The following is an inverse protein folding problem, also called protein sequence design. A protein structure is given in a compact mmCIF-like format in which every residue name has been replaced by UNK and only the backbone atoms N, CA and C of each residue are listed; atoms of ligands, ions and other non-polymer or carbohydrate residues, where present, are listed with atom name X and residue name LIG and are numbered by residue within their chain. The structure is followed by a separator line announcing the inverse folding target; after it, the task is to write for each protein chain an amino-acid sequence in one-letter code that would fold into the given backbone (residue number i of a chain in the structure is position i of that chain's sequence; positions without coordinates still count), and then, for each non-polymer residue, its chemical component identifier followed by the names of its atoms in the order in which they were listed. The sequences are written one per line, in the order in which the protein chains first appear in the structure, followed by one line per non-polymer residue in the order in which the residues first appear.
data_IF_828287176133
#
_entry.id   IF_828287176133
#
_cell.length_a   1.000
_cell.length_b   1.000
_cell.length_c   1.000
_cell.angle_alpha   90.00
_cell.angle_beta   90.00
_cell.angle_gamma   90.00
#
_symmetry.space_group_name_H-M   'P 1'
#
loop_
_entity.id
_entity.type
_entity.pdbx_description
1 polymer ?
#
# COMPACT_ATOMS: atom_id res chain seq x y z
N UNK A 1 27.89 15.98 -2.21
CA UNK A 1 26.89 15.28 -1.51
C UNK A 1 27.36 13.45 -1.97
N UNK A 2 26.80 12.71 -0.96
CA UNK A 2 26.64 11.34 -1.07
C UNK A 2 25.38 10.59 -1.27
N UNK A 3 24.82 10.71 -2.22
CA UNK A 3 23.52 10.41 -2.44
C UNK A 3 22.89 9.09 -1.46
N UNK A 4 22.17 9.83 -0.37
CA UNK A 4 21.41 8.64 0.35
C UNK A 4 20.61 7.71 -0.32
N UNK A 5 21.06 6.41 -0.01
CA UNK A 5 19.98 4.93 -0.45
C UNK A 5 18.44 5.00 0.19
N UNK A 6 17.94 5.00 -0.97
CA UNK A 6 16.21 4.87 -0.75
C UNK A 6 15.94 3.69 0.13
N UNK A 7 15.03 3.26 1.00
CA UNK A 7 14.84 2.46 1.36
C UNK A 7 13.50 2.09 1.50
N UNK A 8 12.48 1.09 0.34
CA UNK A 8 11.02 0.92 1.20
C UNK A 8 10.67 -0.08 2.22
N UNK A 9 9.92 0.73 3.06
CA UNK A 9 10.09 -0.32 4.37
C UNK A 9 8.19 -0.85 4.12
N UNK A 10 8.14 -1.93 4.44
CA UNK A 10 7.06 -3.06 4.09
C UNK A 10 7.12 -3.30 5.64
N UNK A 11 5.37 -3.81 5.78
CA UNK A 11 4.99 -4.82 6.80
C UNK A 11 6.14 -5.84 7.01
N UNK A 12 6.20 -6.74 6.01
CA UNK A 12 6.49 -7.67 5.87
C UNK A 12 6.09 -8.70 6.31
N UNK A 13 6.13 -10.57 5.86
CA UNK A 13 4.64 -11.32 5.86
C UNK A 13 5.68 -12.87 6.29
N UNK A 14 4.88 -13.72 7.00
CA UNK A 14 5.17 -15.31 6.60
C UNK A 14 5.30 -15.61 5.30
N UNK A 15 3.71 -15.24 4.63
CA UNK A 15 3.92 -15.27 3.45
C UNK A 15 4.60 -15.20 2.42
N UNK A 16 5.61 -15.96 1.61
CA UNK A 16 7.03 -15.36 1.04
C UNK A 16 6.78 -15.07 -0.63
N UNK A 17 4.98 -14.52 -0.82
CA UNK A 17 4.96 -14.37 -2.58
C UNK A 17 4.35 -12.57 -1.99
N UNK A 18 4.62 -12.36 -0.57
CA UNK A 18 4.14 -10.91 -0.24
C UNK A 18 5.43 -10.17 -0.41
N UNK A 19 6.24 -10.99 0.25
CA UNK A 19 7.90 -10.57 0.79
C UNK A 19 8.66 -10.18 -0.93
N UNK A 20 8.26 -11.29 -1.88
CA UNK A 20 8.84 -11.23 -2.75
C UNK A 20 8.39 -10.40 -4.10
N UNK A 21 6.87 -10.41 -3.80
CA UNK A 21 6.65 -8.86 -4.37
C UNK A 21 6.35 -7.32 -4.41
N UNK A 22 7.12 -7.50 -2.53
CA UNK A 22 7.49 -6.39 -2.00
C UNK A 22 8.97 -5.91 -2.82
N UNK A 23 9.70 -7.24 -3.35
CA UNK A 23 11.16 -6.98 -3.34
C UNK A 23 11.27 -6.64 -4.75
N UNK A 24 10.23 -7.03 -5.36
CA UNK A 24 9.97 -6.67 -7.03
C UNK A 24 9.78 -5.17 -7.58
N UNK A 25 8.46 -4.33 -6.18
CA UNK A 25 8.72 -3.46 -6.43
C UNK A 25 9.89 -2.41 -6.58
N UNK A 26 10.42 -2.60 -5.35
CA UNK A 26 11.67 -1.94 -5.53
C UNK A 26 13.06 -2.35 -5.89
N UNK A 27 13.41 -3.58 -6.89
CA UNK A 27 13.63 -3.53 -7.71
C UNK A 27 13.43 -3.03 -9.45
N UNK A 28 12.01 -2.82 -9.28
CA UNK A 28 11.31 -1.47 -10.20
C UNK A 28 11.46 -0.40 -10.63
N UNK A 29 11.77 0.03 -9.13
CA UNK A 29 11.97 1.34 -8.61
C UNK A 29 13.68 1.69 -8.63
N UNK A 30 14.33 0.48 -8.44
CA UNK A 30 15.88 1.34 -8.48
C UNK A 30 16.37 1.30 -7.07
N UNK A 31 15.51 0.79 -6.26
CA UNK A 31 15.73 1.09 -4.66
C UNK A 31 16.18 -0.58 -3.76
N UNK A 32 16.86 0.11 -2.36
CA UNK A 32 16.19 -0.91 -1.64
C UNK A 32 14.84 -1.35 -0.91
N UNK A 33 14.69 -2.17 -0.34
CA UNK A 33 14.02 -2.35 0.13
C UNK A 33 14.16 -2.94 1.76
N UNK A 34 13.78 -2.82 2.93
CA UNK A 34 13.29 -3.51 3.81
C UNK A 34 11.99 -3.74 4.87
N UNK A 35 11.94 -5.09 5.23
CA UNK A 35 11.06 -5.35 6.32
C UNK A 35 11.03 -4.46 7.78
N UNK A 36 9.51 -4.07 8.02
CA UNK A 36 9.90 -3.81 9.61
C UNK A 36 9.82 -4.78 10.53
N UNK A 37 9.18 -6.20 9.86
CA UNK A 37 8.77 -7.35 10.96
C UNK A 37 8.45 -8.23 10.05
N UNK A 38 8.26 -9.71 10.31
CA UNK A 38 8.23 -11.34 10.05
C UNK A 38 9.28 -11.81 9.12
N UNK A 39 9.73 -11.23 8.41
CA UNK A 39 11.03 -11.19 7.21
C UNK A 39 12.11 -10.34 6.85
N UNK A 40 13.11 -10.55 6.28
CA UNK A 40 14.34 -10.31 6.38
C UNK A 40 14.38 -9.86 4.69
N UNK A 41 15.18 -8.79 4.25
CA UNK A 41 15.97 -8.04 5.24
C UNK A 41 15.43 -6.89 6.31
N UNK A 42 15.72 -7.22 7.60
CA UNK A 42 14.81 -5.96 8.38
C UNK A 42 15.47 -4.60 8.57
N UNK A 43 14.78 -3.76 8.35
CA UNK A 43 14.99 -1.94 8.79
C UNK A 43 16.17 -2.16 9.71
N UNK A 44 17.16 -1.86 9.80
CA UNK A 44 17.71 -1.71 11.00
C UNK A 44 18.00 0.28 11.28
N UNK A 45 17.30 1.42 10.60
CA UNK A 45 17.87 2.19 10.16
C UNK A 45 19.11 2.77 9.58
N UNK A 46 19.27 3.86 8.50
CA UNK A 46 20.44 3.87 7.38
C UNK A 46 19.48 4.51 6.19
N UNK A 47 19.95 4.82 5.71
CA UNK A 47 19.13 5.51 4.01
C UNK A 47 17.81 6.22 4.04
N UNK A 48 17.20 6.59 3.29
CA UNK A 48 16.49 7.21 3.44
C UNK A 48 15.04 5.93 3.20
N UNK A 49 14.77 5.72 4.89
CA UNK A 49 13.70 4.93 4.68
C UNK A 49 12.36 5.41 4.72
N UNK A 50 11.14 4.70 3.72
CA UNK A 50 9.90 5.66 3.45
C UNK A 50 8.91 3.98 3.58
N UNK A 51 7.93 4.36 4.53
CA UNK A 51 7.55 3.81 4.86
C UNK A 51 5.98 3.23 3.66
N UNK A 52 5.74 2.07 3.42
CA UNK A 52 4.63 1.82 2.16
C UNK A 52 3.76 0.56 2.71
N UNK A 53 2.97 2.02 2.97
CA UNK A 53 1.50 1.18 3.71
C UNK A 53 0.41 2.26 3.29
N UNK A 54 -0.82 1.57 2.96
CA UNK A 54 -2.05 2.37 2.10
C UNK A 54 -2.61 3.59 3.17
N UNK A 55 -2.79 2.82 3.97
CA UNK A 55 -3.37 3.65 5.06
C UNK A 55 -2.89 3.68 6.10
N UNK A 56 -3.51 4.53 7.64
CA UNK A 56 -3.10 5.18 8.49
C UNK A 56 -3.14 3.74 9.15
N UNK A 57 -2.22 3.26 10.62
CA UNK A 57 -2.87 2.31 11.37
C UNK A 57 -1.59 1.82 11.94
N UNK A 58 -1.75 0.89 13.16
CA UNK A 58 -0.32 0.52 14.08
C UNK A 58 0.86 -0.03 13.30
N UNK A 59 0.87 -0.75 11.85
CA UNK A 59 1.97 -1.63 11.69
C UNK A 59 2.49 0.10 11.13
N UNK A 60 1.67 0.77 10.38
CA UNK A 60 1.87 2.30 9.48
C UNK A 60 3.08 2.87 10.82
N UNK A 61 2.27 3.59 11.67
CA UNK A 61 2.92 4.56 13.06
C UNK A 61 4.22 3.43 13.54
N UNK A 62 4.20 2.44 13.70
CA UNK A 62 5.83 1.64 14.24
C UNK A 62 6.63 2.00 12.73
N UNK A 63 6.48 1.63 11.43
CA UNK A 63 7.33 2.51 10.57
C UNK A 63 7.81 3.67 10.63
N UNK A 64 7.08 4.60 10.54
CA UNK A 64 7.16 6.01 10.80
C UNK A 64 7.99 6.09 12.04
N UNK A 65 8.02 5.44 13.05
CA UNK A 65 8.82 5.99 14.22
C UNK A 65 10.47 5.83 13.51
N UNK A 66 10.44 4.95 13.04
CA UNK A 66 11.71 4.46 12.99
C UNK A 66 12.30 4.88 11.40
N UNK A 67 11.11 5.16 10.33
CA UNK A 67 11.93 5.87 8.90
C UNK A 67 12.59 7.36 9.22
N UNK A 68 13.61 7.67 8.25
CA UNK A 68 14.05 8.76 8.21
C UNK A 68 13.00 9.74 7.36
N UNK A 69 12.47 9.02 6.32
CA UNK A 69 11.33 10.04 5.73
C UNK A 69 10.15 10.18 6.55
N UNK A 70 9.68 11.13 7.00
CA UNK A 70 8.27 11.52 7.89
C UNK A 70 6.56 11.68 6.51
N UNK A 71 6.90 10.68 5.77
CA UNK A 71 5.88 10.82 4.93
C UNK A 71 4.33 10.13 5.53
N UNK A 72 2.80 10.24 4.82
CA UNK A 72 1.65 9.86 5.08
C UNK A 72 1.56 8.63 4.65
N UNK A 73 0.92 7.65 5.03
CA UNK A 73 0.69 6.23 4.43
C UNK A 73 0.35 7.40 2.63
N UNK A 74 0.24 5.87 2.07
CA UNK A 74 0.04 6.31 0.19
C UNK A 74 -1.23 7.25 0.24
N UNK A 75 -2.37 6.61 1.07
CA UNK A 75 -3.38 8.01 1.06
C UNK A 75 -3.29 9.74 0.94
N UNK A 76 -2.15 9.48 1.78
CA UNK A 76 -1.61 11.22 1.44
C UNK A 76 -0.46 11.12 0.60
N UNK A 77 -0.25 10.44 -0.19
CA UNK A 77 0.63 10.80 -1.35
C UNK A 77 -0.14 11.56 -2.21
N UNK A 78 0.93 12.82 -3.15
CA UNK A 78 0.06 12.87 -4.04
C UNK A 78 0.17 12.19 -5.38
N UNK A 79 -1.66 12.57 -5.73
CA UNK A 79 -1.43 11.62 -6.57
C UNK A 79 -1.94 10.22 -6.91
N UNK A 80 -2.09 9.64 -5.22
CA UNK A 80 -2.51 7.96 -4.92
C UNK A 80 -3.58 7.95 -5.37
N UNK A 81 -4.76 8.76 -4.69
CA UNK A 81 -6.49 8.68 -4.46
C UNK A 81 -6.66 8.96 -6.18
N UNK A 82 -6.40 10.08 -7.23
CA UNK A 82 -6.33 9.64 -8.46
C UNK A 82 -5.99 8.65 -9.17
N UNK A 83 -4.46 7.98 -9.21
CA UNK A 83 -4.10 6.95 -9.37
C UNK A 83 -5.37 5.47 -8.85
N UNK A 84 -5.81 5.53 -8.24
CA UNK A 84 -6.73 4.64 -7.22
C UNK A 84 -7.96 4.77 -8.12
N UNK A 85 -8.84 6.36 -8.59
CA UNK A 85 -9.71 6.26 -9.38
C UNK A 85 -9.59 5.85 -10.83
N UNK A 86 -8.21 6.31 -11.13
CA UNK A 86 -7.78 5.76 -12.60
C UNK A 86 -7.74 4.14 -13.20
N UNK A 87 -7.89 3.37 -11.95
CA UNK A 87 -8.67 1.76 -12.03
C UNK A 87 -9.90 1.88 -12.74
N UNK A 88 -11.01 2.57 -12.53
CA UNK A 88 -11.97 2.47 -13.00
C UNK A 88 -12.78 1.58 -12.01
N UNK A 89 -12.38 1.15 -11.32
CA UNK A 89 -13.28 -0.01 -10.58
C UNK A 89 -14.96 0.58 -9.79
N UNK A 90 -15.59 -0.06 -9.23
CA UNK A 90 -16.94 0.38 -8.95
C UNK A 90 -16.75 0.33 -7.72
N UNK A 91 -16.30 -0.68 -6.88
CA UNK A 91 -15.74 -0.81 -5.48
C UNK A 91 -13.99 -1.45 -4.91
N UNK A 92 -14.26 -0.05 -4.34
CA UNK A 92 -12.63 -0.30 -3.39
C UNK A 92 -12.41 -0.60 -2.40
N UNK A 93 -11.71 -2.20 -2.15
CA UNK A 93 -12.00 -3.40 -0.81
C UNK A 93 -10.56 -2.85 0.00
N UNK A 94 -10.54 -2.55 1.06
CA UNK A 94 -9.82 -1.81 1.88
C UNK A 94 -9.36 -2.95 2.97
N UNK A 95 -8.19 -3.21 3.56
CA UNK A 95 -7.90 -4.00 4.70
C UNK A 95 -8.86 -3.61 6.12
N UNK A 96 -8.54 -2.34 6.22
CA UNK A 96 -9.21 -1.96 7.55
C UNK A 96 -8.71 -2.27 8.84
N UNK A 97 -9.34 -1.41 10.07
CA UNK A 97 -10.49 -0.84 10.45
C UNK A 97 -9.61 0.73 9.65
N UNK A 98 -11.10 1.40 9.53
CA UNK A 98 -10.58 2.91 9.07
C UNK A 98 -11.07 3.74 10.31
N UNK A 99 -10.36 3.99 11.32
CA UNK A 99 -10.68 4.70 12.51
C UNK A 99 -10.31 5.66 12.26
N UNK A 100 -9.92 6.37 11.66
CA UNK A 100 -9.48 7.98 11.28
C UNK A 100 -10.29 8.57 10.30
N UNK A 101 -10.92 7.54 9.47
CA UNK A 101 -11.94 8.44 8.41
C UNK A 101 -11.02 8.46 7.19
N UNK A 102 -9.84 8.00 7.30
CA UNK A 102 -9.32 8.11 6.31
C UNK A 102 -9.49 7.58 4.68
N UNK A 103 -9.70 6.48 4.67
CA UNK A 103 -10.55 5.14 3.82
C UNK A 103 -11.62 5.95 2.59
N UNK A 104 -12.37 6.32 3.89
CA UNK A 104 -13.76 7.16 3.89
C UNK A 104 -13.19 8.56 3.27
N UNK A 105 -12.56 9.03 3.09
CA UNK A 105 -12.35 10.23 3.33
C UNK A 105 -11.95 10.54 1.55
N UNK A 106 -11.28 9.61 1.15
CA UNK A 106 -10.69 9.23 -0.34
C UNK A 106 -12.38 9.68 -1.09
N UNK A 107 -13.38 9.81 -1.19
CA UNK A 107 -14.51 9.63 -1.50
C UNK A 107 -15.13 8.78 -2.87
N UNK A 108 -14.04 7.65 -2.27
CA UNK A 108 -14.14 6.45 -3.15
C UNK A 108 -15.52 5.48 -2.97
N UNK A 109 -16.09 4.67 -3.59
CA UNK A 109 -16.92 3.53 -3.27
C UNK A 109 -15.94 2.52 -2.70
N UNK A 110 -16.24 2.40 -1.27
CA UNK A 110 -15.48 1.75 -0.41
C UNK A 110 -15.99 0.61 -0.41
N UNK A 111 -15.35 -0.88 0.20
CA UNK A 111 -15.74 -1.91 1.54
C UNK A 111 -15.05 -1.96 1.97
N UNK A 112 -14.51 -2.55 3.10
CA UNK A 112 -13.48 -2.87 4.61
C UNK A 112 -13.53 -4.25 4.55
N UNK A 113 -12.46 -5.32 4.86
CA UNK A 113 -12.28 -6.50 5.02
C UNK A 113 -12.55 -6.66 6.54
N UNK A 114 -12.00 -5.51 7.31
CA UNK A 114 -12.29 -5.25 9.25
C UNK A 114 -12.84 -3.85 9.29
N UNK A 115 -14.16 -4.04 9.64
CA UNK A 115 -15.22 -2.85 9.49
C UNK A 115 -15.93 -2.44 9.00
N UNK A 116 -16.80 -1.48 8.87
CA UNK A 116 -17.76 -0.51 8.22
C UNK A 116 -17.55 0.49 6.89
N UNK A 117 -18.12 0.45 6.18
CA UNK A 117 -18.91 -0.62 5.68
C UNK A 117 -18.32 -1.99 4.86
N UNK A 118 -18.76 -3.11 5.35
CA UNK A 118 -18.03 -4.60 4.85
C UNK A 118 -18.19 -5.29 4.18
N UNK A 119 -16.78 -5.57 3.54
CA UNK A 119 -17.00 -6.58 1.93
C UNK A 119 -17.63 -7.75 2.16
N UNK A 120 -18.79 -8.51 3.05
CA UNK A 120 -19.44 -9.28 3.34
C UNK A 120 -20.69 -8.60 2.79
N UNK A 121 -21.07 -7.58 3.36
CA UNK A 121 -22.46 -6.61 2.81
C UNK A 121 -22.28 -6.19 1.55
N UNK A 122 -20.96 -5.58 1.02
CA UNK A 122 -20.95 -4.89 0.01
C UNK A 122 -22.06 -5.64 -1.25
N UNK A 123 -22.33 -4.33 -2.05
CA UNK A 123 -23.31 -4.94 -3.41
C UNK A 123 -22.07 -5.32 -4.29
N UNK A 124 -22.53 -6.31 -4.96
CA UNK A 124 -22.34 -7.06 -6.09
C UNK A 124 -21.72 -6.11 -7.57
N UNK A 125 -20.31 -5.93 -8.03
CA UNK A 125 -20.54 -4.89 -9.13
C UNK A 125 -19.48 -5.60 -9.72
N UNK A 126 -19.50 -4.98 -11.56
CA UNK A 126 -18.66 -5.71 -12.33
C UNK A 126 -17.22 -5.99 -12.18
N UNK A 127 -16.55 -4.54 -11.53
CA UNK A 127 -15.55 -4.47 -11.04
C UNK A 127 -15.24 -4.20 -10.23
N UNK A 128 -14.40 -4.54 -9.08
CA UNK A 128 -13.71 -4.34 -7.79
C UNK A 128 -12.44 -4.11 -7.66
N UNK A 129 -11.54 -3.94 -7.10
CA UNK A 129 -10.49 -2.77 -6.97
C UNK A 129 -9.93 -3.68 -5.27
N UNK A 130 -9.02 -4.42 -5.08
CA UNK A 130 -8.27 -4.87 -3.93
C UNK A 130 -7.43 -3.59 -3.50
N UNK A 131 -7.04 -2.62 -2.89
CA UNK A 131 -6.66 -1.90 -1.77
C UNK A 131 -5.42 -2.42 -1.60
N UNK A 132 -4.94 -2.79 -1.75
CA UNK A 132 -3.64 -3.81 -1.11
C UNK A 132 -2.33 -4.06 -2.03
N UNK A 133 -1.14 -3.64 -1.14
CA UNK A 133 -0.18 -3.60 -2.45
C UNK A 133 0.11 -5.19 -2.88
N UNK A 134 0.29 -6.42 -2.06
CA UNK A 134 0.63 -7.57 -2.58
C UNK A 134 -0.42 -8.20 -2.58
N UNK A 135 -0.27 -9.48 -3.21
CA UNK A 135 -0.94 -10.81 -3.00
C UNK A 135 -0.47 -11.14 -2.19
N UNK A 136 -1.40 -12.50 -1.19
CA UNK A 136 -0.82 -13.11 0.05
C UNK A 136 -2.30 -12.84 0.90
N UNK A 137 -1.99 -13.19 2.30
CA UNK A 137 -3.39 -13.72 3.05
C UNK A 137 -4.34 -12.25 3.31
N UNK A 138 -4.22 -11.26 3.01
CA UNK A 138 -5.42 -9.89 2.79
C UNK A 138 -5.62 -9.93 1.37
N UNK A 139 -5.33 -9.86 0.61
CA UNK A 139 -5.73 -9.93 -0.65
C UNK A 139 -6.87 -11.43 -0.94
N UNK A 140 -6.11 -12.86 -0.80
CA UNK A 140 -6.80 -13.84 -0.92
C UNK A 140 -8.08 -14.01 -0.13
N UNK A 141 -7.87 -12.96 1.36
CA UNK A 141 -9.55 -13.24 2.26
C UNK A 141 -10.62 -12.18 1.48
N UNK A 142 -9.62 -11.18 0.99
CA UNK A 142 -10.51 -10.29 0.20
C UNK A 142 -11.44 -11.09 -1.00
N UNK A 143 -10.59 -11.88 -1.53
CA UNK A 143 -11.22 -12.41 -2.59
C UNK A 143 -11.93 -13.70 -2.07
N UNK A 144 -11.96 -14.69 -1.07
CA UNK A 144 -12.77 -15.44 -0.69
C UNK A 144 -14.31 -14.69 0.02
N UNK A 145 -14.08 -13.52 0.59
CA UNK A 145 -15.13 -13.26 0.92
C UNK A 145 -16.16 -12.17 0.25
N UNK A 146 -15.63 -11.45 -0.91
CA UNK A 146 -16.16 -11.03 -1.61
C UNK A 146 -16.44 -12.17 -3.09
N UNK A 147 -15.76 -13.11 -2.48
CA UNK A 147 -16.09 -14.33 -4.04
C UNK A 147 -17.67 -14.63 -4.23
N UNK A 148 -18.85 -14.16 -3.48
CA UNK A 148 -20.43 -14.45 -3.74
C UNK A 148 -20.68 -14.03 -5.17
N UNK A 149 -19.73 -12.56 -5.26
CA UNK A 149 -20.15 -11.98 -6.43
C UNK A 149 -19.56 -12.52 -7.64
N UNK A 150 -19.76 -12.19 -9.25
CA UNK A 150 -19.67 -12.78 -10.24
C UNK A 150 -18.68 -11.55 -10.53
N UNK A 151 -17.95 -11.23 -9.71
CA UNK A 151 -16.65 -9.74 -9.90
C UNK A 151 -15.67 -9.74 -10.46
N UNK A 152 -15.15 -8.96 -11.55
CA UNK A 152 -14.04 -8.82 -11.97
C UNK A 152 -12.95 -7.82 -10.93
N UNK A 153 -12.16 -9.04 -9.86
CA UNK A 153 -11.10 -8.52 -8.87
C UNK A 153 -10.50 -7.96 -9.91
N UNK A 154 -9.82 -6.86 -9.54
CA UNK A 154 -8.25 -6.48 -10.02
C UNK A 154 -7.55 -7.22 -9.13
N UNK A 155 -5.96 -7.39 -9.77
CA UNK A 155 -5.25 -8.03 -9.26
C UNK A 155 -4.22 -6.84 -8.65
N UNK A 156 -3.66 -7.40 -7.24
CA UNK A 156 -2.90 -6.56 -6.22
C UNK A 156 -2.04 -5.28 -7.02
N UNK A 157 -1.24 -4.28 -5.89
CA UNK A 157 -1.08 -3.15 -6.95
C UNK A 157 -0.16 -3.42 -7.65
N UNK A 158 0.70 -3.75 -7.01
CA UNK A 158 2.36 -4.51 -7.18
C UNK A 158 2.20 -4.98 -8.16
N UNK A 159 0.90 -5.70 -8.66
CA UNK A 159 1.01 -6.87 -10.14
C UNK A 159 0.20 -5.61 -11.41
N UNK A 160 0.20 -4.29 -10.97
CA UNK A 160 -0.32 -3.15 -11.88
C UNK A 160 0.55 -2.47 -12.41
N UNK A 161 1.22 -2.43 -13.60
CA UNK A 161 2.07 -2.00 -14.15
C UNK A 161 1.56 -0.16 -13.94
N UNK A 162 0.48 0.44 -14.19
CA UNK A 162 0.41 2.24 -13.43
C UNK A 162 0.83 1.86 -12.37
N UNK A 163 0.70 1.32 -11.15
CA UNK A 163 0.94 1.54 -9.90
C UNK A 163 2.62 1.96 -9.81
N UNK A 164 3.26 0.77 -10.63
CA UNK A 164 4.99 1.67 -10.46
C UNK A 164 5.55 2.44 -11.25
N UNK A 165 4.60 2.72 -12.27
CA UNK A 165 4.25 4.32 -12.87
C UNK A 165 4.13 5.57 -11.63
N UNK A 166 3.13 4.96 -11.32
CA UNK A 166 2.64 6.22 -10.18
C UNK A 166 3.47 6.33 -9.02
N UNK A 167 4.57 4.96 -8.36
CA UNK A 167 5.46 5.24 -7.86
C UNK A 167 6.97 5.96 -8.20
N UNK A 168 6.82 5.76 -9.29
CA UNK A 168 8.06 6.60 -10.00
C UNK A 168 8.14 7.97 -10.22
N UNK A 169 6.51 8.50 -10.65
CA UNK A 169 6.63 9.85 -10.32
C UNK A 169 6.16 10.38 -8.55
N UNK A 170 5.83 9.38 -8.30
CA UNK A 170 5.13 10.17 -6.91
C UNK A 170 6.76 10.16 -5.95
N UNK A 171 7.43 8.96 -5.82
CA UNK A 171 8.58 8.97 -4.89
C UNK A 171 9.61 9.84 -4.54
N UNK A 172 9.74 10.82 -6.02
CA UNK A 172 11.07 11.84 -6.04
C UNK A 172 10.27 12.82 -5.13
N UNK A 173 8.47 13.12 -5.38
CA UNK A 173 8.31 14.25 -4.49
C UNK A 173 7.65 14.20 -3.20
N UNK A 174 7.58 12.97 -2.66
CA UNK A 174 7.33 12.70 -1.74
C UNK A 174 9.08 12.90 -0.78
N UNK A 175 9.92 12.45 -1.24
CA UNK A 175 11.22 12.71 -0.73
C UNK A 175 11.30 14.09 -0.64
N UNK A 176 11.37 15.30 -1.45
CA UNK A 176 11.21 16.41 -1.68
C UNK A 176 10.58 16.84 -0.34
N UNK A 177 9.27 16.72 -0.32
CA UNK A 177 8.38 16.97 1.10
C UNK A 177 9.21 16.58 2.22
N UNK A 178 9.29 15.34 2.53
CA UNK A 178 9.84 14.86 3.55
C UNK A 178 10.95 14.13 4.16
N UNK A 179 11.87 14.25 3.55
CA UNK A 179 13.17 13.95 4.10
C UNK A 179 13.49 15.17 4.50
N UNK A 180 13.80 14.91 5.93
CA UNK A 180 14.43 15.58 6.48
C UNK A 180 15.95 15.93 5.75
N UNK A 181 16.11 17.26 5.61
CA UNK A 181 17.67 17.65 5.48
C UNK A 181 18.29 18.00 6.68
N UNK A 182 19.54 17.24 6.83
CA UNK A 182 20.05 18.11 7.95
C UNK A 182 20.43 19.06 7.98
#
# INVERSE_FOLDING_TARGET
MRLQAIVLIFHGSRDPTHNAQAAEIAKALGVSYAFLEAAEPRYRGGGLGVPMFIADGSDYRKALEVAAVKAPPLLGWPGFVEYLRGLGADLYIFHGPDAEGQIRGTGLPVALLHGEPNVESAPCVAAAAPVVLTRGVIYNEIARRYGRCRTRLLPPLAEQPGFIEYLRRALPAVLDLYAVHP
#
